data_IF_459162103391
#
_entry.id   IF_459162103391
#
_cell.length_a   1.000
_cell.length_b   1.000
_cell.length_c   1.000
_cell.angle_alpha   90.00
_cell.angle_beta   90.00
_cell.angle_gamma   90.00
#
_symmetry.space_group_name_H-M   'P 1'
#
loop_
_entity.id
_entity.type
_entity.pdbx_description
1 polymer ?
#
# COMPACT_ATOMS: atom_id res chain seq x y z
N UNK A 1 -10.42 -6.40 -12.88
CA UNK A 1 -10.22 -7.70 -11.61
C UNK A 1 -11.46 -6.96 -11.02
N UNK A 2 -12.02 -8.08 -10.28
CA UNK A 2 -13.11 -7.86 -9.10
C UNK A 2 -12.43 -9.14 -8.01
N UNK A 3 -12.30 -8.46 -6.85
CA UNK A 3 -12.14 -9.10 -5.35
C UNK A 3 -13.19 -8.71 -4.74
N UNK A 4 -14.09 -9.98 -4.86
CA UNK A 4 -15.20 -10.21 -4.42
C UNK A 4 -15.46 -10.77 -2.51
N UNK A 5 -16.00 -10.47 -1.71
CA UNK A 5 -16.77 -10.10 -0.42
C UNK A 5 -16.20 -11.67 0.10
N UNK A 6 -16.34 -12.36 -0.59
CA UNK A 6 -16.41 -14.22 -0.68
C UNK A 6 -15.07 -14.26 -0.27
N UNK A 7 -14.19 -13.75 -0.64
CA UNK A 7 -12.29 -13.88 -0.60
C UNK A 7 -12.02 -13.23 -0.35
N UNK A 8 -12.43 -11.62 0.76
CA UNK A 8 -11.52 -11.23 1.70
C UNK A 8 -11.23 -11.63 2.85
N UNK A 9 -11.78 -12.54 3.37
CA UNK A 9 -11.18 -13.40 4.68
C UNK A 9 -10.11 -13.92 4.68
N UNK A 10 -9.79 -14.55 3.15
CA UNK A 10 -8.50 -15.07 2.61
C UNK A 10 -7.24 -14.30 2.43
N UNK A 11 -7.46 -13.13 2.11
CA UNK A 11 -6.90 -11.90 1.92
C UNK A 11 -6.95 -10.68 2.40
N UNK A 12 -7.82 -10.63 3.28
CA UNK A 12 -7.90 -9.01 4.26
C UNK A 12 -6.42 -8.39 4.50
N UNK A 13 -5.64 -9.14 5.16
CA UNK A 13 -4.35 -9.10 5.45
C UNK A 13 -3.00 -8.80 4.05
N UNK A 14 -3.73 -9.17 3.06
CA UNK A 14 -3.20 -8.63 1.67
C UNK A 14 -3.30 -7.68 0.73
N UNK A 15 -4.60 -7.43 1.27
CA UNK A 15 -4.88 -6.03 0.51
C UNK A 15 -4.20 -4.56 0.40
N UNK A 16 -3.78 -4.40 1.05
CA UNK A 16 -2.41 -3.13 1.25
C UNK A 16 -1.28 -3.31 0.19
N UNK A 17 -1.20 -4.16 0.19
CA UNK A 17 0.27 -4.98 -1.08
C UNK A 17 -0.50 -5.15 -2.09
N UNK A 18 -1.49 -5.83 -2.35
CA UNK A 18 -2.63 -5.72 -4.15
C UNK A 18 -3.17 -4.53 -4.35
N UNK A 19 -3.70 -3.74 -3.55
CA UNK A 19 -3.78 -2.12 -3.63
C UNK A 19 -2.21 -1.39 -4.51
N UNK A 20 -1.55 -1.86 -4.08
CA UNK A 20 -0.32 -1.25 -4.89
C UNK A 20 -0.11 -2.11 -6.14
N UNK A 21 -0.14 -3.27 -5.99
CA UNK A 21 0.15 -3.91 -7.59
C UNK A 21 -1.38 -3.37 -8.33
N UNK A 22 -2.44 -3.25 -7.84
CA UNK A 22 -3.60 -2.20 -9.03
C UNK A 22 -3.25 -1.43 -9.26
N UNK A 23 -2.00 -0.59 -8.14
CA UNK A 23 -1.91 1.13 -9.13
C UNK A 23 -1.26 0.84 -10.03
N UNK A 24 -0.33 -0.13 -10.25
CA UNK A 24 0.57 -0.05 -11.41
C UNK A 24 -0.12 -1.09 -12.61
N UNK A 25 -1.02 -1.95 -11.82
CA UNK A 25 -1.78 -2.81 -12.99
C UNK A 25 -2.66 -1.70 -14.76
N UNK A 26 -2.54 -2.36 -14.91
CA UNK A 26 -3.31 -1.37 -16.49
C UNK A 26 -5.08 -2.01 -16.72
N UNK A 27 -5.99 -1.16 -16.31
CA UNK A 27 -7.36 -1.04 -15.82
C UNK A 27 -8.01 -1.16 -14.52
N UNK A 28 -9.06 -1.07 -14.24
CA UNK A 28 -9.69 -0.97 -13.18
C UNK A 28 -9.71 -2.50 -11.84
N UNK A 29 -9.36 -2.39 -10.83
CA UNK A 29 -9.59 -3.41 -9.84
C UNK A 29 -10.08 -3.00 -8.46
N UNK A 30 -11.32 -3.62 -8.54
CA UNK A 30 -12.25 -3.51 -7.56
C UNK A 30 -11.93 -4.61 -6.31
N UNK A 31 -12.73 -3.63 -5.07
CA UNK A 31 -12.52 -4.64 -4.05
C UNK A 31 -13.38 -4.38 -3.12
N UNK A 32 -14.93 -5.32 -2.75
CA UNK A 32 -15.93 -4.93 -1.94
C UNK A 32 -15.56 -6.04 -0.53
N UNK A 33 -16.68 -5.83 -0.16
CA UNK A 33 -16.82 -6.15 1.43
C UNK A 33 -15.35 -6.04 2.43
N UNK A 34 -15.07 -5.28 2.01
CA UNK A 34 -13.50 -4.75 2.49
C UNK A 34 -13.57 -4.00 4.10
N UNK A 35 -14.44 -3.82 5.03
CA UNK A 35 -15.35 -2.87 6.06
C UNK A 35 -14.06 -3.26 7.10
N UNK A 36 -14.00 -4.94 7.41
CA UNK A 36 -13.30 -4.96 8.19
C UNK A 36 -11.61 -4.65 8.33
N UNK A 37 -10.87 -3.85 7.67
CA UNK A 37 -10.13 -3.44 7.35
C UNK A 37 -9.59 -2.38 8.40
N UNK A 38 -11.14 -1.28 8.34
CA UNK A 38 -11.19 -0.37 9.25
C UNK A 38 -10.73 -0.35 10.45
N UNK A 39 -10.82 -2.08 10.87
CA UNK A 39 -10.82 -2.53 12.28
C UNK A 39 -9.25 -2.87 12.67
N UNK A 40 -8.52 -2.74 11.71
CA UNK A 40 -7.43 -3.64 11.51
C UNK A 40 -5.95 -2.72 13.16
N UNK A 41 -5.00 -3.18 12.43
CA UNK A 41 -4.36 -2.37 13.63
C UNK A 41 -3.77 -0.92 13.23
N UNK A 42 -4.48 -0.88 11.95
CA UNK A 42 -4.99 0.81 11.96
C UNK A 42 -6.23 0.79 10.88
N UNK A 43 -7.18 1.72 11.05
CA UNK A 43 -8.10 1.95 10.28
C UNK A 43 -6.82 1.79 8.50
N UNK A 44 -7.06 0.80 8.10
CA UNK A 44 -5.92 0.24 6.84
C UNK A 44 -6.66 0.86 5.19
N UNK A 45 -8.33 0.41 5.38
CA UNK A 45 -9.04 1.19 4.50
C UNK A 45 -9.16 2.86 4.13
N UNK A 46 -8.35 3.53 5.29
CA UNK A 46 -8.13 4.76 5.08
C UNK A 46 -6.95 5.23 4.53
N UNK A 47 -6.02 4.52 5.25
CA UNK A 47 -4.57 4.46 5.22
C UNK A 47 -4.15 4.43 3.54
N UNK A 48 -5.15 3.03 3.08
CA UNK A 48 -4.55 2.59 1.94
C UNK A 48 -5.21 4.21 0.94
N UNK A 49 -6.28 4.64 1.01
CA UNK A 49 -6.75 5.90 0.53
C UNK A 49 -5.80 6.56 0.42
N UNK A 50 -5.44 7.65 1.50
CA UNK A 50 -4.63 8.70 1.51
C UNK A 50 -3.40 8.04 1.28
N UNK A 51 -2.66 6.72 0.90
CA UNK A 51 -1.38 6.67 0.54
C UNK A 51 -1.25 6.63 -0.83
N UNK A 52 -2.68 6.20 -1.55
CA UNK A 52 -2.63 6.26 -2.66
C UNK A 52 -3.21 7.82 -3.35
N UNK A 53 -4.04 8.62 -2.65
CA UNK A 53 -3.95 9.86 -2.96
C UNK A 53 -2.74 10.66 -3.00
N UNK A 54 -1.79 10.29 -1.79
CA UNK A 54 -0.37 11.04 -2.23
C UNK A 54 0.44 10.45 -3.29
N UNK A 55 0.21 9.52 -3.62
CA UNK A 55 1.04 9.08 -5.06
C UNK A 55 0.26 9.37 -5.94
N UNK A 56 -0.64 10.02 -6.79
CA UNK A 56 -1.73 10.86 -7.21
C UNK A 56 -2.24 9.55 -8.12
N UNK A 57 -2.93 8.33 -7.62
CA UNK A 57 -3.19 6.94 -7.95
C UNK A 57 -4.78 7.93 -7.71
N UNK A 58 -5.53 7.15 -8.82
CA UNK A 58 -6.80 7.79 -9.21
C UNK A 58 -7.78 6.33 -8.36
N UNK A 59 -8.89 6.70 -7.68
CA UNK A 59 -9.45 5.90 -6.80
C UNK A 59 -11.01 6.23 -6.55
N UNK A 60 -11.71 5.03 -6.41
CA UNK A 60 -13.30 5.92 -5.57
C UNK A 60 -13.61 4.65 -4.35
N UNK A 61 -13.75 4.97 -3.57
CA UNK A 61 -14.19 4.22 -2.11
C UNK A 61 -15.57 4.53 -1.31
N UNK A 62 -15.66 3.97 -0.83
CA UNK A 62 -17.19 3.51 0.66
C UNK A 62 -16.43 3.33 1.78
N UNK A 63 -17.43 3.10 2.73
CA UNK A 63 -17.27 2.71 4.09
C UNK A 63 -16.56 1.41 4.03
N UNK A 64 -16.84 0.23 2.47
CA UNK A 64 -16.31 -1.33 2.82
C UNK A 64 -15.57 -1.96 1.73
N UNK A 65 -15.23 -0.62 0.67
CA UNK A 65 -14.89 -0.85 -0.78
C UNK A 65 -13.84 0.00 -1.49
N UNK A 66 -13.08 -0.48 -2.36
CA UNK A 66 -11.98 0.60 -2.78
C UNK A 66 -11.86 0.23 -4.46
N UNK A 67 -12.19 1.07 -5.27
CA UNK A 67 -11.57 0.72 -6.51
C UNK A 67 -10.49 1.37 -7.25
N UNK A 68 -9.74 1.04 -7.80
CA UNK A 68 -8.23 1.33 -8.10
C UNK A 68 -8.50 1.30 -9.52
N UNK A 69 -7.99 2.76 -10.15
CA UNK A 69 -7.49 2.88 -11.97
C UNK A 69 -6.15 3.04 -11.56
N UNK A 70 -5.37 1.40 -11.85
CA UNK A 70 -4.16 1.24 -12.43
C UNK A 70 -4.04 2.27 -13.40
N UNK A 71 -2.42 2.70 -13.48
CA UNK A 71 -1.80 3.37 -14.67
C UNK A 71 0.19 2.73 -14.64
N UNK A 72 0.09 2.03 -15.63
CA UNK A 72 1.66 1.37 -15.76
C UNK A 72 2.67 2.77 -15.85
N UNK A 73 2.40 3.70 -16.15
CA UNK A 73 3.11 5.00 -16.84
C UNK A 73 3.23 5.54 -15.17
N UNK A 74 2.29 5.28 -14.04
CA UNK A 74 2.15 6.47 -12.81
C UNK A 74 3.82 6.63 -12.26
N UNK A 75 3.62 8.02 -12.20
CA UNK A 75 5.11 8.68 -11.48
C UNK A 75 4.84 9.57 -10.73
N UNK A 76 5.77 9.93 -9.77
CA UNK A 76 5.88 11.10 -9.10
C UNK A 76 7.06 12.14 -9.44
N UNK A 77 6.43 13.46 -9.28
CA UNK A 77 7.35 14.57 -9.68
C UNK A 77 8.38 15.05 -8.82
N UNK A 78 8.00 14.69 -7.78
CA UNK A 78 8.48 15.20 -6.28
C UNK A 78 8.51 14.25 -5.15
N UNK A 79 9.29 14.02 -3.97
CA UNK A 79 8.72 13.91 -3.33
C UNK A 79 7.94 13.49 -2.46
N UNK A 80 7.40 12.47 -1.43
CA UNK A 80 6.12 12.41 -1.63
C UNK A 80 6.45 11.95 0.35
N UNK A 81 5.17 12.23 1.22
CA UNK A 81 5.50 11.66 2.79
C UNK A 81 3.96 11.09 2.76
N UNK A 82 4.13 9.69 3.47
CA UNK A 82 3.26 8.66 3.29
C UNK A 82 3.59 8.01 4.98
N UNK A 83 2.26 8.37 5.88
CA UNK A 83 2.10 8.05 7.22
C UNK A 83 1.52 6.49 7.19
N UNK A 84 2.36 5.56 7.59
CA UNK A 84 1.96 4.25 7.71
C UNK A 84 1.08 4.02 9.26
N UNK A 85 1.10 4.86 9.94
CA UNK A 85 -0.42 4.75 11.02
C UNK A 85 0.20 3.86 12.05
N UNK A 86 1.65 3.24 12.13
CA UNK A 86 2.23 2.43 12.80
C UNK A 86 1.66 1.08 12.71
N UNK A 87 1.25 0.97 11.27
CA UNK A 87 1.06 -0.36 10.51
C UNK A 87 1.62 -1.01 9.91
N UNK A 88 2.05 -2.04 10.02
CA UNK A 88 3.27 -2.56 9.28
C UNK A 88 3.18 -3.14 7.66
N UNK A 89 1.73 -3.45 7.79
CA UNK A 89 1.68 -3.53 6.17
C UNK A 89 1.34 -2.84 5.20
N UNK A 90 0.79 -1.83 5.57
CA UNK A 90 0.58 -0.69 5.30
C UNK A 90 2.31 0.27 4.89
N UNK A 91 2.97 0.39 6.01
CA UNK A 91 4.48 0.77 5.84
C UNK A 91 5.36 -0.32 4.61
N UNK A 92 5.12 -1.37 4.88
CA UNK A 92 5.87 -2.71 4.09
C UNK A 92 5.11 -2.37 2.09
N UNK A 93 4.37 -1.76 2.63
CA UNK A 93 3.41 -2.27 0.91
C UNK A 93 3.62 -0.57 0.20
N UNK A 94 3.68 0.20 0.67
CA UNK A 94 4.30 2.20 0.71
C UNK A 94 5.78 1.76 0.33
N UNK A 95 6.48 1.24 1.12
CA UNK A 95 7.98 1.10 0.69
C UNK A 95 8.07 0.41 -0.41
N UNK A 96 7.47 -0.49 -0.74
CA UNK A 96 7.43 -0.89 -2.20
C UNK A 96 6.95 -0.34 -3.39
N UNK A 97 5.76 0.37 -3.22
CA UNK A 97 5.36 0.87 -3.77
C UNK A 97 6.72 2.04 -4.38
N UNK A 98 7.37 2.38 -3.34
CA UNK A 98 8.24 3.15 -3.64
C UNK A 98 9.53 3.33 -4.38
N UNK A 99 9.57 1.66 -4.46
CA UNK A 99 10.84 1.22 -5.60
C UNK A 99 10.70 1.12 -7.00
N UNK A 100 9.36 1.67 -7.47
CA UNK A 100 8.88 2.04 -8.72
C UNK A 100 8.99 3.41 -8.93
N UNK A 101 9.10 4.40 -8.29
CA UNK A 101 9.39 5.71 -8.52
C UNK A 101 11.15 6.39 -9.09
N UNK A 102 11.06 7.16 -9.61
CA UNK A 102 12.77 8.17 -9.29
C UNK A 102 13.03 8.63 -8.32
N UNK A 103 11.89 9.63 -7.46
CA UNK A 103 11.57 10.47 -6.86
C UNK A 103 11.33 9.57 -5.22
N UNK A 104 11.98 9.94 -4.12
CA UNK A 104 11.77 9.72 -2.93
C UNK A 104 10.71 9.71 -2.40
N UNK A 105 9.99 8.62 -1.63
CA UNK A 105 9.18 8.35 -1.32
C UNK A 105 9.54 7.90 0.45
N UNK A 106 8.78 8.47 1.43
CA UNK A 106 9.46 8.78 2.88
C UNK A 106 8.09 8.12 3.67
N UNK A 107 8.44 7.36 4.00
CA UNK A 107 7.06 6.46 5.55
C UNK A 107 7.71 6.60 6.72
N UNK A 108 6.79 7.64 6.84
CA UNK A 108 6.57 7.56 8.75
C UNK A 108 6.14 6.17 9.79
N UNK A 109 6.66 6.14 10.83
CA UNK A 109 6.23 5.38 11.81
C UNK A 109 6.29 3.72 11.58
N UNK A 110 7.46 3.19 10.69
CA UNK A 110 7.87 2.10 10.35
C UNK A 110 8.35 1.06 11.22
N UNK A 111 8.14 1.33 12.56
CA UNK A 111 8.70 0.31 13.75
C UNK A 111 8.67 -0.42 14.20
N UNK A 112 7.19 -0.97 13.82
CA UNK A 112 6.36 -2.07 13.76
C UNK A 112 6.38 -3.19 12.78
N UNK A 113 7.81 -2.85 11.59
CA UNK A 113 8.21 -3.64 10.49
C UNK A 113 8.57 -4.86 11.01
N UNK A 114 9.68 -4.49 12.05
CA UNK A 114 10.46 -5.49 12.92
C UNK A 114 10.04 -6.17 13.53
N UNK A 115 8.42 -6.38 13.98
CA UNK A 115 7.98 -7.47 14.92
C UNK A 115 7.02 -8.54 14.10
N UNK A 116 6.92 -7.92 12.45
CA UNK A 116 6.43 -9.12 11.55
C UNK A 116 7.35 -9.70 10.69
N UNK A 117 7.93 -8.58 10.14
CA UNK A 117 9.40 -8.80 9.53
C UNK A 117 10.50 -8.12 9.88
N UNK A 118 10.96 -8.91 10.99
CA UNK A 118 12.59 -8.30 11.25
C UNK A 118 13.64 -8.13 10.12
N UNK A 119 13.80 -8.95 8.94
CA UNK A 119 14.77 -9.03 8.01
C UNK A 119 14.28 -8.29 6.50
N UNK A 120 13.40 -7.33 7.13
CA UNK A 120 12.12 -6.44 5.65
C UNK A 120 13.60 -5.66 4.95
N UNK A 121 14.25 -4.84 5.60
CA UNK A 121 15.51 -3.83 5.17
C UNK A 121 16.35 -4.70 4.74
N UNK A 122 16.77 -5.41 5.40
CA UNK A 122 17.79 -6.19 4.74
C UNK A 122 18.11 -7.39 3.62
N UNK A 123 16.50 -7.76 3.77
CA UNK A 123 16.04 -8.78 2.56
C UNK A 123 15.85 -8.16 1.22
N UNK A 124 15.00 -6.72 1.19
CA UNK A 124 15.19 -6.05 -0.10
C UNK A 124 16.49 -4.80 -0.45
N UNK A 125 17.49 -4.98 0.76
CA UNK A 125 18.68 -4.27 -0.16
C UNK A 125 19.66 -5.27 -0.55
N UNK A 126 19.17 -6.46 -0.05
CA UNK A 126 20.64 -7.89 -0.37
C UNK A 126 19.73 -7.92 -1.87
N UNK A 127 18.49 -7.82 -2.29
CA UNK A 127 18.11 -7.44 -3.38
C UNK A 127 17.96 -6.68 -4.88
N UNK A 128 18.79 -5.53 -3.96
CA UNK A 128 19.15 -4.40 -5.03
C UNK A 128 18.30 -2.96 -5.02
N UNK A 129 17.02 -3.00 -3.78
CA UNK A 129 16.28 -2.31 -3.08
C UNK A 129 17.49 -0.95 -2.66
N UNK A 130 17.22 0.54 -2.55
CA UNK A 130 17.67 1.42 -2.44
C UNK A 130 16.64 1.84 -1.04
N UNK A 131 16.49 1.29 0.06
CA UNK A 131 15.85 1.53 1.32
C UNK A 131 16.69 1.65 2.08
N UNK A 132 16.22 3.37 2.71
CA UNK A 132 17.27 3.42 4.20
C UNK A 132 16.25 3.61 4.92
N UNK A 133 16.89 3.70 6.45
CA UNK A 133 16.40 3.93 7.64
C UNK A 133 16.66 5.08 8.03
N UNK A 134 15.77 6.28 8.46
CA UNK A 134 16.63 7.54 9.47
C UNK A 134 16.31 7.61 10.93
#
# INVERSE_FOLDING_TARGET
>A
ISIEEESIPKIIDEIPILSIAASFAEGETSITGAGELRFKESDRLMAIEEGLNKLGVSYKSSDDSIVIMGNRDLNISKEVNIDSFGDHRIAMSFLIAGLRFDSEVYLNDCKNIDTSFPSFFETFSSLGADIKTT
#
